data_IF_434274525964
#
_entry.id   IF_434274525964
#
_cell.length_a   1.000
_cell.length_b   1.000
_cell.length_c   1.000
_cell.angle_alpha   90.00
_cell.angle_beta   90.00
_cell.angle_gamma   90.00
#
_symmetry.space_group_name_H-M   'P 1'
#
loop_
_entity.id
_entity.type
_entity.pdbx_description
1 polymer ?
#
# COMPACT_ATOMS: atom_id res chain seq x y z
N UNK A 1 -66.29 9.20 -39.77
CA UNK A 1 -65.58 7.97 -40.98
C UNK A 1 -63.80 8.97 -41.24
N UNK A 2 -62.67 8.04 -40.71
CA UNK A 2 -61.28 8.39 -40.29
C UNK A 2 -60.59 9.67 -40.89
N UNK A 3 -59.71 10.48 -39.61
CA UNK A 3 -58.65 9.89 -39.98
C UNK A 3 -57.83 10.23 -38.44
N UNK A 4 -56.80 8.95 -37.71
CA UNK A 4 -56.33 8.96 -36.98
C UNK A 4 -54.78 9.60 -37.70
N UNK A 5 -54.73 10.73 -36.68
CA UNK A 5 -52.73 11.01 -36.55
C UNK A 5 -52.21 10.90 -34.91
N UNK A 6 -51.72 10.04 -35.21
CA UNK A 6 -50.53 9.08 -34.46
C UNK A 6 -49.45 10.58 -33.43
N UNK A 7 -49.88 10.81 -32.14
CA UNK A 7 -48.84 11.04 -31.05
C UNK A 7 -47.96 10.46 -30.57
N UNK A 8 -46.97 10.35 -31.50
CA UNK A 8 -45.74 9.83 -30.81
C UNK A 8 -45.22 10.44 -29.59
N UNK A 9 -44.94 10.29 -28.49
CA UNK A 9 -44.33 10.63 -27.60
C UNK A 9 -43.20 10.21 -26.99
N UNK A 10 -42.22 10.98 -27.18
CA UNK A 10 -40.45 10.14 -27.47
C UNK A 10 -39.81 9.75 -25.80
N UNK A 11 -39.52 8.59 -25.70
CA UNK A 11 -38.97 8.56 -24.48
C UNK A 11 -37.86 8.76 -24.89
N UNK A 12 -37.59 9.12 -23.84
CA UNK A 12 -35.98 10.19 -23.01
C UNK A 12 -34.67 8.85 -22.69
N UNK A 13 -33.98 8.66 -23.40
CA UNK A 13 -33.26 7.96 -23.16
C UNK A 13 -32.25 8.49 -22.28
N UNK A 14 -31.90 8.53 -21.03
CA UNK A 14 -31.20 8.89 -20.19
C UNK A 14 -29.75 7.80 -20.59
N UNK A 15 -28.77 8.56 -21.48
CA UNK A 15 -27.59 8.10 -21.56
C UNK A 15 -27.04 8.08 -19.70
N UNK A 16 -26.59 6.78 -19.57
CA UNK A 16 -25.52 7.01 -18.49
C UNK A 16 -24.24 7.50 -19.09
N UNK A 17 -24.12 8.18 -18.57
CA UNK A 17 -22.31 8.39 -18.30
C UNK A 17 -21.83 7.24 -17.75
N UNK A 18 -21.01 6.33 -18.22
CA UNK A 18 -20.51 5.22 -17.29
C UNK A 18 -19.11 5.94 -17.42
N UNK A 19 -18.77 6.58 -16.49
CA UNK A 19 -17.35 6.87 -15.78
C UNK A 19 -16.58 5.46 -15.88
N UNK A 20 -16.00 5.28 -16.97
CA UNK A 20 -14.99 4.53 -17.51
C UNK A 20 -13.88 4.62 -16.28
N UNK A 21 -13.78 3.52 -15.44
CA UNK A 21 -12.85 3.58 -14.48
C UNK A 21 -12.19 3.00 -15.42
N UNK A 22 -11.00 3.42 -15.51
CA UNK A 22 -9.47 2.90 -15.90
C UNK A 22 -9.41 1.81 -14.98
N UNK A 23 -8.87 0.74 -16.40
CA UNK A 23 -9.14 -1.16 -15.70
C UNK A 23 -7.29 -0.36 -14.36
N UNK A 24 -7.32 -0.94 -13.59
CA UNK A 24 -6.33 -1.16 -12.37
C UNK A 24 -5.79 -1.92 -13.21
N UNK A 25 -4.48 -1.23 -13.54
CA UNK A 25 -3.17 -2.10 -14.18
C UNK A 25 -2.60 -2.67 -13.07
N UNK A 26 -2.32 -4.04 -13.38
CA UNK A 26 -1.49 -4.24 -12.58
C UNK A 26 -0.11 -3.99 -12.14
N UNK A 27 0.38 -3.94 -10.72
CA UNK A 27 1.77 -3.61 -10.82
C UNK A 27 2.91 -4.19 -12.37
N UNK A 28 3.32 -3.29 -12.34
CA UNK A 28 4.28 -3.83 -12.93
C UNK A 28 5.71 -4.45 -12.65
N UNK A 29 7.38 -4.93 -13.05
CA UNK A 29 8.54 -5.59 -12.68
C UNK A 29 8.83 -3.79 -12.80
N UNK A 30 8.73 -3.12 -13.58
CA UNK A 30 9.40 -1.57 -14.07
C UNK A 30 8.61 -0.77 -12.63
N UNK A 31 7.50 -0.74 -12.54
CA UNK A 31 6.69 0.29 -11.49
C UNK A 31 7.28 -0.45 -10.35
N UNK A 32 7.44 -1.77 -9.73
CA UNK A 32 8.19 -2.46 -8.40
C UNK A 32 9.67 -1.86 -8.18
N UNK A 33 10.50 -1.77 -9.30
CA UNK A 33 11.68 -0.95 -9.43
C UNK A 33 11.66 0.07 -9.17
N UNK A 34 11.26 1.17 -9.67
CA UNK A 34 10.74 2.43 -9.87
C UNK A 34 10.79 3.25 -8.48
N UNK A 35 9.57 2.28 -7.90
CA UNK A 35 9.26 2.62 -6.39
C UNK A 35 10.12 2.33 -5.56
N UNK A 36 11.08 1.48 -5.89
CA UNK A 36 12.09 1.08 -4.37
C UNK A 36 13.17 1.82 -4.73
N UNK A 37 13.09 2.37 -5.92
CA UNK A 37 14.59 3.56 -6.34
C UNK A 37 14.29 4.50 -6.05
N UNK A 38 12.87 5.56 -6.13
CA UNK A 38 12.16 6.49 -6.01
C UNK A 38 12.03 6.17 -3.84
N UNK A 39 11.74 5.54 -3.50
CA UNK A 39 11.99 4.89 -1.57
C UNK A 39 13.58 5.64 -1.74
N UNK A 40 14.12 4.91 -1.97
CA UNK A 40 15.93 5.08 -1.39
C UNK A 40 16.09 6.41 -1.71
N UNK A 41 16.01 7.34 -3.02
CA UNK A 41 16.31 8.14 -3.27
C UNK A 41 15.90 9.13 -2.34
N UNK A 42 14.52 9.09 -1.69
CA UNK A 42 13.69 10.21 -0.73
C UNK A 42 14.21 10.39 0.42
N UNK A 43 14.30 8.82 0.54
CA UNK A 43 14.81 8.62 2.26
C UNK A 43 16.09 9.90 2.68
N UNK A 44 17.03 10.22 2.08
CA UNK A 44 17.69 11.20 3.07
C UNK A 44 17.13 12.57 2.77
N UNK A 45 16.27 12.68 2.29
CA UNK A 45 14.90 14.17 2.28
C UNK A 45 13.94 14.20 3.33
N UNK A 46 13.13 12.95 2.94
CA UNK A 46 12.43 12.90 3.82
C UNK A 46 12.17 12.18 5.18
N UNK A 47 12.91 11.08 4.99
CA UNK A 47 13.67 10.60 6.43
C UNK A 47 13.08 9.39 6.03
N UNK A 48 12.93 7.79 7.19
CA UNK A 48 13.24 6.66 7.00
C UNK A 48 11.46 6.42 6.30
N UNK A 49 11.73 5.27 5.73
CA UNK A 49 10.05 5.40 4.86
C UNK A 49 9.58 4.01 5.43
N UNK A 50 7.81 4.30 6.14
CA UNK A 50 7.14 3.37 7.07
C UNK A 50 6.05 3.26 6.48
N UNK A 51 5.81 2.03 5.64
CA UNK A 51 4.39 2.00 4.90
C UNK A 51 3.37 2.49 5.88
N UNK A 52 2.82 3.65 5.43
CA UNK A 52 1.09 4.15 5.90
C UNK A 52 0.38 4.72 4.43
N UNK A 53 -0.80 4.23 4.29
CA UNK A 53 -1.14 5.28 3.39
C UNK A 53 -1.31 6.98 3.70
N UNK A 54 -1.37 7.24 4.18
CA UNK A 54 -1.17 8.63 5.12
C UNK A 54 0.32 9.36 4.33
N UNK A 55 1.38 8.06 4.66
CA UNK A 55 2.80 8.76 4.45
C UNK A 55 3.04 7.89 2.94
N UNK A 56 2.32 7.68 2.22
CA UNK A 56 2.71 7.04 0.75
C UNK A 56 1.95 8.93 0.04
N UNK A 57 0.79 9.13 0.48
CA UNK A 57 0.19 10.80 0.26
C UNK A 57 1.20 11.99 0.78
N UNK A 58 1.96 11.74 2.05
CA UNK A 58 2.83 12.77 2.24
C UNK A 58 3.90 12.83 1.50
N UNK A 59 4.03 11.36 0.81
CA UNK A 59 5.35 11.94 0.41
C UNK A 59 5.51 12.36 -1.22
N UNK A 60 4.48 11.67 -1.58
CA UNK A 60 4.03 12.98 -3.17
C UNK A 60 3.50 14.03 -3.31
N UNK A 61 3.48 14.69 -2.36
CA UNK A 61 2.69 16.08 -1.84
C UNK A 61 4.07 16.80 -1.23
N UNK A 62 4.95 16.14 -0.27
CA UNK A 62 6.47 16.61 0.20
C UNK A 62 7.82 16.82 -1.23
N UNK A 63 7.32 15.63 -2.38
CA UNK A 63 8.39 15.68 -3.05
C UNK A 63 8.06 16.33 -4.23
N UNK A 64 6.86 16.23 -4.18
CA UNK A 64 6.20 17.59 -5.82
C UNK A 64 6.59 18.92 -5.12
N UNK A 65 6.32 19.35 -3.89
CA UNK A 65 7.43 20.64 -3.89
C UNK A 65 8.90 21.04 -3.83
N UNK A 66 9.50 19.90 -3.96
CA UNK A 66 10.91 19.53 -3.78
C UNK A 66 11.11 19.25 -4.81
N UNK A 67 11.96 17.86 -5.30
CA UNK A 67 12.52 17.45 -6.24
C UNK A 67 11.93 16.66 -7.32
N UNK A 68 10.68 16.64 -7.45
CA UNK A 68 9.65 15.82 -8.28
C UNK A 68 10.14 14.82 -9.16
N UNK A 69 10.51 13.79 -8.28
CA UNK A 69 11.13 12.40 -8.54
C UNK A 69 10.19 11.47 -8.84
N UNK A 70 8.99 11.62 -7.83
CA UNK A 70 7.93 11.04 -8.28
C UNK A 70 7.00 10.84 -9.33
N UNK A 71 6.72 12.03 -9.55
CA UNK A 71 6.24 12.81 -11.02
C UNK A 71 7.01 12.74 -12.24
N UNK A 72 8.58 12.85 -12.14
CA UNK A 72 9.36 12.63 -13.19
C UNK A 72 9.71 11.16 -13.70
N UNK A 73 9.23 10.56 -12.99
CA UNK A 73 9.63 8.86 -13.16
C UNK A 73 7.80 8.15 -13.69
N UNK A 74 6.88 9.77 -13.62
CA UNK A 74 5.43 9.31 -14.41
C UNK A 74 4.60 8.76 -13.76
N UNK A 75 4.67 8.95 -12.18
CA UNK A 75 3.90 8.62 -11.41
C UNK A 75 2.84 9.63 -11.09
N UNK A 76 1.14 9.25 -11.01
CA UNK A 76 0.54 10.37 -10.60
C UNK A 76 0.16 9.85 -9.10
N UNK A 77 -0.65 11.11 -8.12
CA UNK A 77 -1.11 10.49 -6.91
C UNK A 77 -1.87 9.04 -6.59
N UNK A 78 -2.45 8.73 -7.30
CA UNK A 78 -2.97 7.88 -7.87
C UNK A 78 -2.35 6.63 -7.61
N UNK A 79 -1.57 6.89 -9.24
CA UNK A 79 -0.48 5.61 -9.38
C UNK A 79 0.34 5.52 -8.11
N UNK A 80 0.92 6.33 -8.02
CA UNK A 80 2.18 6.15 -6.93
C UNK A 80 1.57 5.26 -5.54
N UNK A 81 0.49 6.03 -4.74
CA UNK A 81 -0.25 5.02 -4.14
C UNK A 81 -0.53 3.78 -4.38
N UNK A 82 -1.21 3.11 -5.27
CA UNK A 82 -1.52 1.70 -5.96
C UNK A 82 0.04 1.13 -6.28
N UNK A 83 0.64 1.55 -6.85
CA UNK A 83 2.32 0.83 -7.32
C UNK A 83 3.38 1.00 -5.78
N UNK A 84 2.89 1.69 -4.85
CA UNK A 84 3.63 1.38 -3.43
C UNK A 84 2.69 0.50 -2.95
N UNK A 85 1.80 0.84 -2.73
CA UNK A 85 0.97 -0.58 -1.63
C UNK A 85 0.32 -1.72 -2.55
N UNK A 86 0.12 -2.28 -3.54
CA UNK A 86 1.29 -3.51 -4.56
C UNK A 86 2.63 -3.80 -3.59
N UNK A 87 3.29 -2.75 -4.45
CA UNK A 87 5.10 -3.60 -4.03
C UNK A 87 5.00 -4.14 -2.32
N UNK A 88 4.71 -3.33 -1.35
CA UNK A 88 4.41 -3.48 0.03
C UNK A 88 3.21 -4.68 0.28
N UNK A 89 2.59 -4.64 0.07
CA UNK A 89 2.06 -6.45 -0.60
C UNK A 89 2.64 -7.45 -0.79
N UNK A 90 2.99 -7.25 -1.54
CA UNK A 90 3.84 -8.50 -2.83
C UNK A 90 5.28 -8.82 -2.03
N UNK A 91 6.04 -7.62 -1.36
CA UNK A 91 7.09 -7.56 0.26
C UNK A 91 6.43 -8.49 0.67
N UNK A 92 5.52 -8.42 1.61
CA UNK A 92 5.04 -9.22 2.78
C UNK A 92 4.77 -10.43 2.47
N UNK A 93 4.30 -10.98 1.57
CA UNK A 93 4.06 -12.10 0.56
C UNK A 93 5.37 -12.80 -0.02
N UNK A 94 6.10 -11.99 -0.35
CA UNK A 94 7.46 -12.78 -0.11
C UNK A 94 8.30 -13.10 1.02
N UNK A 95 8.08 -12.35 1.75
CA UNK A 95 8.39 -12.69 3.38
C UNK A 95 7.73 -13.89 3.96
N UNK A 96 8.55 -14.76 4.38
CA UNK A 96 7.69 -15.73 5.10
C UNK A 96 7.02 -15.92 6.19
N UNK A 97 6.05 -16.70 6.48
CA UNK A 97 4.86 -16.69 7.36
C UNK A 97 5.77 -16.91 8.73
N UNK A 98 6.80 -17.90 8.71
CA UNK A 98 6.72 -18.29 9.73
C UNK A 98 8.31 -16.93 10.38
N UNK A 99 8.59 -15.72 9.39
CA UNK A 99 9.88 -15.24 9.89
C UNK A 99 8.75 -13.75 10.21
N UNK A 100 7.65 -13.81 9.66
CA UNK A 100 6.71 -12.63 10.45
C UNK A 100 6.17 -12.99 12.09
N UNK A 101 5.86 -14.43 11.92
CA UNK A 101 5.43 -14.65 13.24
C UNK A 101 5.86 -14.29 14.51
N UNK A 102 7.30 -14.85 13.92
CA UNK A 102 8.71 -14.63 14.74
C UNK A 102 8.73 -13.36 15.24
N UNK A 103 9.04 -12.61 13.62
CA UNK A 103 9.22 -10.89 14.53
C UNK A 103 7.99 -10.41 15.87
N UNK A 104 6.81 -11.14 15.39
CA UNK A 104 5.93 -10.71 15.72
C UNK A 104 5.79 -11.48 17.66
N UNK A 105 6.21 -12.77 17.83
CA UNK A 105 6.56 -13.05 18.86
C UNK A 105 7.96 -12.89 19.38
N UNK A 106 8.95 -11.66 18.95
CA UNK A 106 9.84 -10.96 19.59
C UNK A 106 9.03 -9.70 20.47
N UNK A 107 7.85 -8.90 19.18
CA UNK A 107 7.44 -8.21 20.29
C UNK A 107 7.18 -7.94 21.22
N UNK A 108 5.64 -9.20 21.66
CA UNK A 108 5.28 -9.45 22.32
C UNK A 108 5.85 -9.94 23.41
N UNK A 109 7.25 -10.62 23.46
CA UNK A 109 8.02 -11.11 24.87
C UNK A 109 8.64 -9.62 25.27
N UNK A 110 9.16 -8.66 24.25
CA UNK A 110 9.65 -7.32 24.65
C UNK A 110 8.77 -6.60 25.19
N UNK A 111 7.13 -6.40 24.63
CA UNK A 111 5.98 -5.97 25.69
C UNK A 111 6.00 -6.32 26.97
N UNK A 112 5.91 -7.94 27.03
CA UNK A 112 6.09 -8.45 28.69
C UNK A 112 6.93 -8.22 29.54
N UNK A 113 7.89 -7.75 28.94
CA UNK A 113 9.65 -7.43 29.71
C UNK A 113 9.73 -5.80 29.88
N UNK A 114 8.60 -4.84 29.74
CA UNK A 114 8.48 -3.48 29.97
C UNK A 114 7.94 -3.75 31.42
N UNK A 115 8.69 -3.08 32.29
CA UNK A 115 8.44 -2.43 33.32
C UNK A 115 7.93 -1.69 33.74
N UNK A 116 7.03 -0.54 33.01
CA UNK A 116 6.68 0.39 33.18
C UNK A 116 5.32 0.56 32.99
N UNK A 117 5.04 -0.90 32.06
CA UNK A 117 3.57 -1.68 32.26
C UNK A 117 2.59 -2.27 33.43
N UNK A 118 1.92 -2.12 33.45
CA UNK A 118 1.32 -3.23 34.42
C UNK A 118 0.79 -4.42 33.58
N UNK A 119 0.30 -5.31 34.13
CA UNK A 119 -0.39 -6.24 33.62
C UNK A 119 -1.61 -6.09 32.67
N UNK A 120 -2.65 -5.46 33.22
CA UNK A 120 -3.80 -5.02 32.13
C UNK A 120 -2.94 -4.41 31.01
N UNK A 121 -2.07 -3.43 31.19
CA UNK A 121 -1.50 -2.60 29.86
C UNK A 121 -0.58 -3.50 28.99
N UNK A 122 -0.30 -4.44 29.74
CA UNK A 122 0.40 -5.35 28.54
C UNK A 122 -0.38 -6.17 28.26
N UNK A 123 -1.48 -6.35 28.36
CA UNK A 123 -2.59 -7.32 27.67
C UNK A 123 -3.29 -6.85 26.43
N UNK A 124 -3.07 -5.28 26.92
CA UNK A 124 -4.23 -4.53 25.92
C UNK A 124 -3.15 -3.80 25.10
N UNK A 125 -1.70 -3.76 25.06
CA UNK A 125 -0.90 -3.80 24.49
C UNK A 125 -0.49 -4.54 23.12
N UNK A 126 -0.61 -6.07 23.62
CA UNK A 126 -0.22 -7.15 22.97
C UNK A 126 -2.06 -7.54 22.31
N UNK A 127 -2.82 -7.27 22.64
CA UNK A 127 -4.40 -7.72 22.15
C UNK A 127 -3.89 -6.65 20.68
N UNK A 128 -3.65 -5.28 21.19
CA UNK A 128 -3.35 -3.95 19.63
C UNK A 128 -2.68 -4.62 19.07
N UNK A 129 -1.84 -5.12 19.27
CA UNK A 129 -0.51 -5.85 18.42
C UNK A 129 -1.04 -7.07 17.71
N UNK A 130 -2.24 -7.80 18.24
CA UNK A 130 -2.52 -8.96 17.59
C UNK A 130 -3.44 -8.41 16.37
N UNK A 131 -4.10 -7.33 16.85
CA UNK A 131 -4.97 -6.57 15.28
C UNK A 131 -4.48 -6.34 14.49
N UNK A 132 -3.37 -5.65 14.21
CA UNK A 132 -2.36 -5.06 14.04
C UNK A 132 -1.80 -6.28 12.62
N UNK A 133 -1.18 -7.36 13.66
CA UNK A 133 -0.90 -8.64 12.82
C UNK A 133 -1.60 -9.49 11.60
N UNK A 134 -2.84 -9.32 12.57
CA UNK A 134 -4.19 -9.81 11.43
C UNK A 134 -4.21 -9.05 10.16
N UNK A 135 -3.94 -7.62 10.33
CA UNK A 135 -4.18 -6.78 9.13
C UNK A 135 -2.88 -6.88 8.48
N UNK A 136 -2.08 -7.11 8.67
CA UNK A 136 -0.80 -7.42 8.36
C UNK A 136 -0.68 -9.10 7.20
N UNK A 137 -1.15 -9.77 7.83
CA UNK A 137 -1.55 -11.02 7.03
C UNK A 137 -2.77 -11.18 6.38
N UNK A 138 -3.36 -10.01 6.60
CA UNK A 138 -4.47 -9.90 5.29
C UNK A 138 -3.75 -9.21 4.25
N UNK A 139 -3.13 -8.36 4.24
CA UNK A 139 -2.50 -7.41 3.30
C UNK A 139 -1.12 -8.12 2.43
N UNK A 140 -0.61 -9.72 3.24
CA UNK A 140 0.18 -10.81 2.92
C UNK A 140 -0.81 -11.55 2.07
N UNK A 141 -1.78 -11.70 2.03
CA UNK A 141 -2.87 -12.74 1.53
C UNK A 141 -3.23 -11.82 0.20
N UNK A 142 -3.50 -10.63 0.25
CA UNK A 142 -3.63 -9.62 -1.06
C UNK A 142 -2.26 -9.31 -2.08
N UNK A 143 -1.09 -9.95 -1.27
CA UNK A 143 0.10 -9.56 -2.64
C UNK A 143 -0.16 -10.80 -2.99
N UNK A 144 -0.57 -11.78 -2.99
CA UNK A 144 -0.04 -13.09 -3.37
C UNK A 144 0.02 -12.87 -5.29
N UNK A 145 -0.79 -11.84 -5.89
CA UNK A 145 -0.53 -11.54 -7.08
C UNK A 145 0.74 -11.28 -7.69
N UNK A 146 1.94 -10.22 -6.58
CA UNK A 146 2.24 -9.48 -6.41
C UNK A 146 3.95 -10.06 -6.76
N UNK A 147 3.46 -11.27 -5.99
CA UNK A 147 5.06 -12.22 -5.50
C UNK A 147 6.50 -11.96 -6.59
N UNK A 148 5.99 -12.34 -7.72
CA UNK A 148 6.64 -12.75 -8.95
C UNK A 148 7.56 -11.00 -9.53
N UNK A 149 6.78 -10.45 -9.30
CA UNK A 149 7.11 -9.01 -9.61
C UNK A 149 8.17 -8.32 -8.47
N UNK A 150 7.89 -8.86 -7.47
CA UNK A 150 8.17 -7.91 -5.86
C UNK A 150 9.58 -9.24 -5.47
N UNK A 151 9.67 -10.32 -5.82
CA UNK A 151 10.71 -10.83 -5.63
C UNK A 151 12.52 -10.80 -5.47
N UNK A 152 12.38 -10.61 -7.00
CA UNK A 152 13.65 -10.12 -7.70
C UNK A 152 14.43 -8.86 -6.36
N UNK A 153 13.48 -7.91 -5.95
CA UNK A 153 13.40 -6.80 -5.42
C UNK A 153 13.83 -6.86 -3.61
N UNK A 154 13.30 -8.56 -2.89
CA UNK A 154 13.15 -8.79 -1.54
C UNK A 154 14.58 -7.88 -0.36
N UNK A 155 15.69 -8.54 -1.36
CA UNK A 155 16.93 -8.00 -0.30
C UNK A 155 16.87 -6.54 -0.31
N UNK A 156 16.26 -5.27 -1.52
CA UNK A 156 16.58 -4.13 -1.03
C UNK A 156 15.18 -3.29 -0.59
N UNK A 157 14.15 -4.56 -0.76
CA UNK A 157 12.92 -3.89 0.02
C UNK A 157 13.27 -4.00 2.09
N UNK A 158 13.97 -5.32 2.24
CA UNK A 158 14.27 -5.46 3.22
C UNK A 158 14.93 -4.30 3.99
N UNK A 159 16.13 -3.77 3.33
CA UNK A 159 16.95 -2.39 3.46
C UNK A 159 16.43 -1.45 3.43
N UNK A 160 15.15 -0.71 3.01
CA UNK A 160 14.41 0.26 3.23
C UNK A 160 13.26 0.48 3.74
N UNK A 161 12.70 -1.29 4.28
CA UNK A 161 11.15 -0.94 5.00
C UNK A 161 11.67 -1.55 6.26
N UNK A 162 12.97 -2.32 6.28
CA UNK A 162 13.22 -3.15 7.89
C UNK A 162 14.14 -2.82 8.09
N UNK A 163 14.99 -1.46 8.13
CA UNK A 163 16.56 -0.96 8.53
C UNK A 163 15.78 -0.03 9.51
N UNK A 164 15.85 -0.07 11.49
CA UNK A 164 16.15 0.29 12.25
C UNK A 164 17.26 1.11 11.73
N UNK A 165 16.66 2.65 12.35
CA UNK A 165 17.75 3.64 12.35
C UNK A 165 18.19 3.09 14.04
N UNK A 166 19.45 3.23 14.67
CA UNK A 166 20.29 2.53 15.35
C UNK A 166 19.89 4.01 16.36
#
# INVERSE_FOLDING_TARGET
>A
MLRATRHILAAVFCAGVTLASSPATALTSSEAASVVDLIEALQPQLGPFAYDEEIVAEWFERDAEGSRLITTAGFTAESWKAAVGETMRGFLAVVSEAELHGVFGDLKTGIRRLSQLNDVQKEEAIASLDEEFDKMLAMRAEGEPFVDVVRPLEGRLREVVLTRTE
#
